data_IF_800063782905
#
_entry.id   IF_800063782905
#
_cell.length_a   1.000
_cell.length_b   1.000
_cell.length_c   1.000
_cell.angle_alpha   90.00
_cell.angle_beta   90.00
_cell.angle_gamma   90.00
#
_symmetry.space_group_name_H-M   'P 1'
#
loop_
_entity.id
_entity.type
_entity.pdbx_description
1 polymer ?
#
# COMPACT_ATOMS: atom_id res chain seq x y z
N UNK A 1 71.78 35.92 46.19
CA UNK A 1 71.79 34.28 46.89
C UNK A 1 70.26 33.98 46.89
N UNK A 2 69.52 34.13 46.22
CA UNK A 2 67.81 34.32 46.80
C UNK A 2 67.49 33.20 45.66
N UNK A 3 66.69 32.12 46.91
CA UNK A 3 65.98 30.87 46.51
C UNK A 3 64.55 31.39 46.85
N UNK A 4 63.69 30.90 45.62
CA UNK A 4 62.43 31.42 45.24
C UNK A 4 62.10 29.96 45.73
N UNK A 5 60.74 29.61 46.51
CA UNK A 5 60.29 28.84 46.64
C UNK A 5 59.30 28.63 46.02
N UNK A 6 58.75 27.59 45.35
CA UNK A 6 57.46 27.29 44.78
C UNK A 6 56.34 26.82 45.40
N UNK A 7 55.17 27.30 46.15
CA UNK A 7 53.92 26.33 46.59
C UNK A 7 53.82 26.24 45.41
N UNK A 8 53.37 24.47 45.22
CA UNK A 8 52.11 24.18 44.73
C UNK A 8 51.15 24.26 45.29
N UNK A 9 50.06 24.89 44.54
CA UNK A 9 48.41 24.63 45.10
C UNK A 9 48.01 23.25 44.21
N UNK A 10 47.77 22.34 44.95
CA UNK A 10 47.16 21.39 44.35
C UNK A 10 45.25 21.72 44.63
N UNK A 11 44.43 22.24 43.63
CA UNK A 11 43.13 21.89 43.37
C UNK A 11 42.85 20.50 43.24
N UNK A 12 42.23 20.41 44.50
CA UNK A 12 41.49 19.10 44.73
C UNK A 12 39.82 19.24 43.67
N UNK A 13 39.97 19.07 42.67
CA UNK A 13 38.52 18.70 41.84
C UNK A 13 37.43 17.50 42.64
N UNK A 14 36.56 17.82 43.20
CA UNK A 14 35.87 17.46 43.36
C UNK A 14 34.96 16.56 42.49
N UNK A 15 35.18 15.76 41.81
CA UNK A 15 33.87 15.09 41.09
C UNK A 15 32.84 14.70 41.46
N UNK A 16 31.98 15.71 41.65
CA UNK A 16 30.03 15.64 41.28
C UNK A 16 29.97 14.93 40.21
N UNK A 17 29.25 13.53 40.40
CA UNK A 17 28.76 12.93 39.04
C UNK A 17 27.42 13.39 38.92
N UNK A 18 27.13 14.18 38.28
CA UNK A 18 26.35 14.90 37.72
C UNK A 18 25.81 14.31 36.56
N UNK A 19 24.87 13.05 36.92
CA UNK A 19 24.42 12.28 36.23
C UNK A 19 23.35 12.89 35.73
N UNK A 20 23.46 12.90 34.70
CA UNK A 20 22.59 13.53 33.54
C UNK A 20 21.05 13.26 33.78
N UNK A 21 19.77 14.08 33.58
CA UNK A 21 18.52 13.72 34.22
C UNK A 21 18.76 12.32 33.12
N UNK A 22 18.22 11.45 33.37
CA UNK A 22 17.49 10.14 32.48
C UNK A 22 16.40 10.85 31.64
N UNK A 23 16.62 11.04 30.44
CA UNK A 23 15.34 12.09 29.53
C UNK A 23 14.17 10.86 29.79
N UNK A 24 13.64 10.74 29.90
CA UNK A 24 12.13 10.07 29.91
C UNK A 24 11.42 9.40 28.51
N UNK A 25 11.64 8.61 28.12
CA UNK A 25 11.41 8.25 26.68
C UNK A 25 9.97 8.54 26.70
N UNK A 26 8.79 9.66 25.53
CA UNK A 26 8.19 10.18 25.86
C UNK A 26 7.30 8.74 25.39
N UNK A 27 7.42 8.24 24.61
CA UNK A 27 6.48 7.29 24.04
C UNK A 27 6.90 5.82 24.89
N UNK A 28 7.60 6.05 25.88
CA UNK A 28 7.46 4.95 27.15
C UNK A 28 6.32 3.86 27.04
N UNK A 29 5.02 4.48 27.46
CA UNK A 29 3.91 4.44 27.67
C UNK A 29 3.22 3.47 26.70
N UNK A 30 3.44 3.92 25.33
CA UNK A 30 2.94 3.06 24.18
C UNK A 30 3.82 1.82 23.86
N UNK A 31 5.08 2.11 24.05
CA UNK A 31 6.10 0.99 23.75
C UNK A 31 5.77 -0.29 25.15
N UNK A 32 5.68 0.36 26.15
CA UNK A 32 5.13 -1.44 27.12
C UNK A 32 3.60 -1.49 26.87
N UNK A 33 2.86 -1.03 26.74
CA UNK A 33 1.57 -1.49 26.13
C UNK A 33 1.54 -2.84 25.94
N UNK A 34 0.57 -3.92 26.74
CA UNK A 34 0.67 -5.30 26.63
C UNK A 34 -0.84 -5.29 25.30
N UNK A 35 -0.14 -6.17 23.94
CA UNK A 35 -1.27 -6.24 22.85
C UNK A 35 -2.38 -7.45 23.43
N UNK A 36 -3.41 -7.66 23.30
CA UNK A 36 -4.15 -8.71 23.65
C UNK A 36 -4.75 -9.05 21.55
N UNK A 37 -4.13 -9.82 21.36
CA UNK A 37 -3.88 -10.85 20.30
C UNK A 37 -5.12 -11.41 20.00
N UNK A 38 -6.92 -11.53 19.35
CA UNK A 38 -7.55 -12.39 19.45
C UNK A 38 -7.89 -12.56 17.92
N UNK A 39 -9.36 -12.65 18.02
CA UNK A 39 -9.88 -13.15 16.73
C UNK A 39 -10.29 -11.95 15.62
N UNK A 40 -10.23 -12.16 14.59
CA UNK A 40 -10.12 -10.80 13.59
C UNK A 40 -11.60 -10.82 12.93
N UNK A 41 -12.52 -11.65 13.77
CA UNK A 41 -13.80 -11.42 12.70
C UNK A 41 -14.83 -10.34 13.09
N UNK A 42 -14.36 -9.11 13.51
CA UNK A 42 -14.63 -8.15 13.74
C UNK A 42 -14.10 -6.58 12.53
N UNK A 43 -12.90 -7.69 12.05
CA UNK A 43 -12.18 -6.39 10.70
C UNK A 43 -12.59 -7.29 9.70
N UNK A 44 -13.17 -8.15 9.70
CA UNK A 44 -13.89 -8.91 8.19
C UNK A 44 -15.02 -8.87 7.93
N UNK A 45 -16.02 -8.63 8.91
CA UNK A 45 -17.53 -8.60 8.70
C UNK A 45 -17.87 -7.42 7.43
N UNK A 46 -16.92 -6.89 7.12
CA UNK A 46 -16.43 -5.77 6.19
C UNK A 46 -16.06 -5.75 4.94
N UNK A 47 -15.10 -6.32 4.99
CA UNK A 47 -14.16 -6.86 3.33
C UNK A 47 -13.75 -8.52 3.22
N UNK A 48 -14.78 -9.05 3.49
CA UNK A 48 -14.23 -10.45 2.77
C UNK A 48 -14.81 -11.00 1.74
N UNK A 49 -14.16 -11.10 0.58
CA UNK A 49 -14.08 -11.89 -0.38
C UNK A 49 -14.44 -13.39 -0.53
N UNK A 50 -15.35 -13.67 -1.28
CA UNK A 50 -15.73 -15.20 -1.31
C UNK A 50 -14.20 -16.41 -1.42
N UNK A 51 -13.41 -15.69 -1.80
CA UNK A 51 -12.15 -16.36 -2.11
C UNK A 51 -11.26 -16.40 -0.49
N UNK A 52 -11.44 -15.62 0.34
CA UNK A 52 -10.36 -15.31 1.22
C UNK A 52 -10.92 -16.52 2.51
N UNK A 53 -12.45 -16.59 2.83
CA UNK A 53 -13.32 -17.39 3.81
C UNK A 53 -12.57 -18.57 3.88
N UNK A 54 -12.25 -19.15 2.65
CA UNK A 54 -11.96 -21.04 2.97
C UNK A 54 -10.40 -20.78 3.48
N UNK A 55 -9.64 -20.08 3.22
CA UNK A 55 -8.22 -19.57 3.81
C UNK A 55 -8.42 -19.46 5.31
N UNK A 56 -9.06 -18.20 5.68
CA UNK A 56 -9.37 -18.15 6.97
C UNK A 56 -9.59 -18.91 7.61
N UNK A 57 -10.54 -19.85 7.56
CA UNK A 57 -10.85 -20.72 7.92
C UNK A 57 -9.74 -22.12 8.30
N UNK A 58 -9.13 -22.32 7.48
CA UNK A 58 -7.86 -22.79 7.51
C UNK A 58 -6.46 -22.59 8.62
N UNK A 59 -6.18 -20.96 8.55
CA UNK A 59 -5.38 -20.12 9.28
C UNK A 59 -5.90 -20.88 10.82
N UNK A 60 -6.59 -20.81 11.12
CA UNK A 60 -7.68 -20.92 12.95
C UNK A 60 -6.65 -20.07 13.67
N UNK A 61 -6.18 -20.64 14.81
CA UNK A 61 -5.09 -19.67 15.72
C UNK A 61 -4.29 -19.09 15.13
N UNK A 62 -3.46 -18.96 14.00
CA UNK A 62 -2.61 -18.39 13.32
C UNK A 62 -2.90 -17.01 12.79
N UNK A 63 -4.35 -17.03 12.69
CA UNK A 63 -4.62 -16.03 12.11
C UNK A 63 -5.05 -15.06 13.68
N UNK A 64 -4.41 -13.68 13.84
CA UNK A 64 -4.72 -12.82 15.10
C UNK A 64 -4.99 -11.71 14.67
N UNK A 65 -5.79 -10.52 15.50
CA UNK A 65 -5.80 -9.08 15.32
C UNK A 65 -5.39 -8.89 16.62
N UNK A 66 -5.25 -7.16 16.69
CA UNK A 66 -4.90 -6.77 17.66
C UNK A 66 -4.88 -5.40 17.82
N UNK A 67 -5.51 -4.50 18.46
CA UNK A 67 -5.36 -3.07 18.10
C UNK A 67 -4.32 -2.34 18.88
N UNK A 68 -3.35 -1.35 18.13
CA UNK A 68 -2.65 -0.92 18.83
C UNK A 68 -2.39 0.76 19.52
N UNK A 69 -2.46 1.30 20.59
CA UNK A 69 -2.52 2.41 21.15
C UNK A 69 -1.63 3.27 20.54
N UNK A 70 -1.77 4.26 19.27
CA UNK A 70 -0.66 5.25 19.28
C UNK A 70 -1.37 6.67 19.44
N UNK A 71 -0.10 7.66 19.81
CA UNK A 71 -0.50 8.84 20.10
C UNK A 71 -1.06 9.45 19.07
N UNK A 72 -1.88 10.60 18.33
CA UNK A 72 -2.05 11.19 17.72
C UNK A 72 -1.33 12.20 17.25
N UNK A 73 -0.78 12.99 17.91
CA UNK A 73 0.78 13.29 17.11
C UNK A 73 1.90 13.13 18.20
N UNK A 74 2.64 12.82 17.55
CA UNK A 74 4.27 12.20 17.96
C UNK A 74 5.01 13.72 18.41
N UNK A 75 4.48 14.85 18.55
CA UNK A 75 5.35 15.71 18.99
C UNK A 75 4.74 15.78 20.24
N UNK A 76 3.82 15.56 20.90
CA UNK A 76 3.01 15.58 22.06
C UNK A 76 1.76 14.39 22.61
N UNK A 77 2.98 13.61 22.69
CA UNK A 77 2.71 12.07 23.03
C UNK A 77 1.63 12.00 24.13
N UNK A 78 1.71 12.86 25.62
CA UNK A 78 0.72 12.41 26.14
C UNK A 78 -1.46 13.59 26.14
N UNK A 79 -0.86 13.95 24.99
CA UNK A 79 -2.26 14.66 23.94
C UNK A 79 -3.23 13.33 23.47
N UNK A 80 -3.98 13.49 22.71
CA UNK A 80 -5.16 12.62 22.18
C UNK A 80 -4.04 11.14 21.75
N UNK A 81 -4.87 9.87 21.73
CA UNK A 81 -4.80 8.62 21.36
C UNK A 81 -5.13 8.56 20.24
N UNK A 82 -4.69 7.38 19.17
CA UNK A 82 -5.88 7.07 18.32
C UNK A 82 -5.67 5.31 18.44
N UNK A 83 -6.21 4.19 17.99
CA UNK A 83 -5.92 3.20 17.44
C UNK A 83 -6.04 2.69 16.33
N UNK A 84 -4.60 1.97 15.91
CA UNK A 84 -4.11 1.46 14.98
C UNK A 84 -4.14 -0.02 14.89
N UNK A 85 -5.14 -0.84 14.17
CA UNK A 85 -4.99 -2.06 13.86
C UNK A 85 -4.33 -2.79 13.61
N UNK A 86 -3.83 -4.09 13.97
CA UNK A 86 -2.67 -5.11 12.60
C UNK A 86 -3.71 -6.46 12.93
N UNK A 87 -3.35 -6.98 11.76
CA UNK A 87 -3.29 -8.41 11.64
C UNK A 87 -2.25 -8.92 11.78
N UNK A 88 -1.81 -10.25 11.65
CA UNK A 88 -1.04 -10.89 11.64
C UNK A 88 -1.44 -12.62 11.51
N UNK A 89 -0.57 -13.62 10.29
CA UNK A 89 -0.79 -14.89 9.87
C UNK A 89 0.59 -15.04 10.54
N UNK A 90 0.78 -15.89 11.50
CA UNK A 90 1.62 -16.53 12.03
C UNK A 90 2.07 -17.67 11.31
N UNK A 91 3.60 -17.72 11.01
CA UNK A 91 4.34 -18.86 10.41
C UNK A 91 3.89 -20.52 11.03
N UNK A 92 3.88 -21.62 9.88
CA UNK A 92 3.00 -23.03 10.09
C UNK A 92 3.75 -23.36 11.37
N UNK A 93 5.28 -23.31 11.65
CA UNK A 93 6.03 -24.31 12.00
C UNK A 93 6.42 -23.05 13.31
N UNK A 94 5.35 -22.79 14.63
CA UNK A 94 6.39 -22.21 15.47
C UNK A 94 6.98 -23.08 16.71
N UNK A 95 7.82 -23.18 16.66
CA UNK A 95 8.97 -23.72 17.80
C UNK A 95 9.77 -22.41 18.29
N UNK A 96 10.11 -21.41 17.32
CA UNK A 96 10.72 -20.23 17.62
C UNK A 96 10.47 -19.05 17.32
N UNK A 97 10.16 -17.73 18.24
CA UNK A 97 10.22 -16.82 17.53
C UNK A 97 10.21 -16.20 16.44
N UNK A 98 9.23 -16.05 15.36
CA UNK A 98 10.06 -15.66 13.82
C UNK A 98 9.57 -14.04 13.58
N UNK A 99 10.64 -13.39 12.99
CA UNK A 99 10.56 -11.88 12.99
C UNK A 99 9.38 -12.09 11.55
N UNK A 100 8.57 -10.50 12.02
CA UNK A 100 7.63 -10.21 11.09
C UNK A 100 7.64 -9.36 9.79
N UNK A 101 7.26 -9.90 9.10
CA UNK A 101 7.37 -9.41 7.38
C UNK A 101 5.88 -8.08 7.29
N UNK A 102 6.38 -6.57 6.87
CA UNK A 102 5.29 -6.00 7.22
C UNK A 102 4.81 -5.83 5.91
N UNK A 103 3.49 -5.57 6.03
CA UNK A 103 2.88 -5.30 3.95
C UNK A 103 2.03 -4.27 4.28
N UNK A 104 2.51 -3.37 3.05
CA UNK A 104 1.82 -1.96 3.38
C UNK A 104 1.02 -2.03 1.40
N UNK A 105 -0.27 -1.80 1.23
CA UNK A 105 -0.87 -1.89 -0.22
C UNK A 105 -0.39 -0.51 -0.99
N UNK A 106 0.00 1.11 -0.20
CA UNK A 106 0.12 1.71 -0.92
C UNK A 106 -1.14 2.88 -0.52
N UNK A 107 -1.46 3.03 -2.17
CA UNK A 107 -2.91 4.13 -2.33
C UNK A 107 -2.23 5.78 -2.55
N UNK A 108 -1.89 6.86 -1.54
CA UNK A 108 -1.69 6.70 0.04
C UNK A 108 -3.28 5.82 0.50
N UNK A 109 -3.87 5.26 1.45
CA UNK A 109 -5.14 5.01 2.27
C UNK A 109 -5.59 3.41 1.83
N UNK A 110 -4.53 2.62 1.23
CA UNK A 110 -5.13 1.55 0.98
C UNK A 110 -4.73 0.54 2.33
N UNK A 111 -6.15 -0.32 2.54
CA UNK A 111 -6.04 -1.01 3.67
C UNK A 111 -5.05 -2.23 3.92
N UNK A 112 -3.88 -2.42 4.91
CA UNK A 112 -2.77 -3.39 4.88
C UNK A 112 -3.72 -4.77 5.13
N UNK A 113 -4.55 -4.73 5.75
CA UNK A 113 -5.05 -6.30 6.56
C UNK A 113 -5.07 -7.38 5.42
N UNK A 114 -6.06 -6.62 4.35
CA UNK A 114 -6.56 -7.55 3.06
C UNK A 114 -4.96 -7.94 2.28
N UNK A 115 -4.25 -7.34 2.23
CA UNK A 115 -2.73 -7.19 1.84
C UNK A 115 -2.02 -8.43 2.26
N UNK A 116 -2.32 -8.26 3.35
CA UNK A 116 -0.76 -9.69 4.21
C UNK A 116 -1.78 -10.73 3.84
N UNK A 117 -2.84 -10.60 4.40
CA UNK A 117 -3.57 -12.00 4.09
C UNK A 117 -3.56 -12.37 2.68
N UNK A 118 -3.61 -11.78 1.66
CA UNK A 118 -3.74 -12.10 0.49
C UNK A 118 -1.95 -12.92 0.04
N UNK A 119 -1.09 -12.26 0.50
CA UNK A 119 -0.20 -12.41 0.06
C UNK A 119 0.59 -14.07 0.79
N UNK A 120 -0.15 -14.09 1.98
CA UNK A 120 0.40 -15.27 2.48
C UNK A 120 -0.45 -16.33 2.07
N UNK A 121 -1.98 -16.36 1.54
CA UNK A 121 -2.18 -17.23 0.54
C UNK A 121 -2.01 -17.46 -0.27
N UNK A 122 -0.91 -16.29 -1.54
CA UNK A 122 -0.40 -16.79 -1.94
C UNK A 122 1.02 -17.74 -2.20
N UNK A 123 1.44 -17.09 -1.17
CA UNK A 123 3.20 -17.99 -0.82
C UNK A 123 2.81 -19.33 0.04
N UNK A 124 1.39 -19.35 0.71
CA UNK A 124 1.33 -20.86 0.91
C UNK A 124 0.53 -21.36 -0.19
N UNK A 125 0.34 -21.47 -1.01
CA UNK A 125 -0.58 -21.78 -2.28
C UNK A 125 0.91 -22.67 -2.77
N UNK A 126 2.07 -21.89 -3.06
CA UNK A 126 2.85 -22.66 -3.99
C UNK A 126 3.15 -23.87 -4.43
N UNK A 127 3.50 -24.24 -5.49
CA UNK A 127 4.02 -25.44 -5.50
C UNK A 127 4.92 -25.76 -5.74
N UNK A 128 5.17 -26.36 -4.02
CA UNK A 128 6.60 -26.79 -3.74
C UNK A 128 8.12 -27.92 -4.13
N UNK A 129 7.28 -27.72 -5.67
CA UNK A 129 8.21 -29.27 -6.66
C UNK A 129 8.29 -28.24 -7.81
N UNK A 130 8.40 -26.72 -7.74
CA UNK A 130 8.97 -25.66 -8.67
C UNK A 130 9.55 -25.04 -7.27
N UNK A 131 10.44 -24.51 -8.55
CA UNK A 131 11.56 -23.30 -7.76
C UNK A 131 11.47 -22.48 -7.06
N UNK A 132 10.38 -22.11 -7.54
CA UNK A 132 9.36 -20.86 -7.49
C UNK A 132 8.52 -20.75 -6.36
N UNK A 133 7.83 -22.20 -6.14
CA UNK A 133 6.87 -23.03 -5.00
C UNK A 133 7.61 -23.07 -3.84
N UNK A 134 8.77 -23.78 -4.00
CA UNK A 134 9.62 -23.88 -2.96
C UNK A 134 10.25 -22.88 -2.17
N UNK A 135 10.73 -21.41 -3.13
CA UNK A 135 10.74 -20.26 -2.49
C UNK A 135 9.80 -19.50 -1.46
N UNK A 136 8.68 -19.11 -2.05
CA UNK A 136 7.38 -19.13 -1.35
C UNK A 136 6.74 -19.76 -0.12
N UNK A 137 7.39 -21.37 -0.11
CA UNK A 137 7.27 -21.97 1.09
C UNK A 137 8.10 -21.42 1.95
N UNK A 138 9.66 -20.95 1.56
CA UNK A 138 10.32 -20.96 2.60
C UNK A 138 10.27 -18.96 2.89
N UNK A 139 9.78 -18.73 2.57
CA UNK A 139 9.22 -17.25 2.49
C UNK A 139 8.12 -17.56 3.94
N UNK A 140 7.11 -18.21 3.60
CA UNK A 140 5.95 -18.72 4.31
C UNK A 140 6.05 -18.59 5.92
N UNK A 141 7.31 -19.93 5.90
CA UNK A 141 7.51 -20.22 7.16
C UNK A 141 8.72 -19.57 7.81
N UNK A 142 9.47 -18.67 7.09
CA UNK A 142 10.34 -18.14 7.76
C UNK A 142 9.74 -16.57 8.73
N UNK A 143 8.96 -15.95 8.39
CA UNK A 143 7.91 -14.71 8.89
C UNK A 143 6.47 -14.87 9.20
N UNK A 144 6.44 -14.47 10.37
CA UNK A 144 4.97 -13.87 10.32
C UNK A 144 4.27 -12.46 9.23
N UNK A 145 3.49 -12.80 9.06
CA UNK A 145 3.18 -11.55 7.77
C UNK A 145 2.20 -11.20 8.81
N UNK A 146 2.23 -9.19 8.84
CA UNK A 146 1.64 -8.84 9.38
C UNK A 146 1.19 -7.65 7.94
N UNK A 147 -0.42 -7.27 8.12
CA UNK A 147 -1.04 -6.23 7.60
C UNK A 147 -1.58 -5.20 8.80
N UNK A 148 -1.59 -4.21 8.54
CA UNK A 148 -2.41 -3.20 8.91
C UNK A 148 -3.11 -2.09 8.61
N UNK A 149 -3.92 -1.27 9.67
CA UNK A 149 -4.80 -0.25 8.59
C UNK A 149 -3.70 0.95 9.04
N UNK A 150 -3.36 1.44 8.00
CA UNK A 150 -3.40 2.90 8.57
C UNK A 150 -3.78 3.87 9.26
N UNK A 151 -3.11 5.09 10.43
CA UNK A 151 -4.30 5.72 10.73
C UNK A 151 -4.55 6.48 9.78
N UNK A 152 -6.20 7.06 9.99
CA UNK A 152 -7.20 7.43 9.19
C UNK A 152 -7.77 6.21 8.36
N UNK A 153 -7.94 5.16 8.26
CA UNK A 153 -8.23 4.04 7.27
C UNK A 153 -8.39 2.72 8.01
N UNK A 154 -9.84 2.23 7.19
CA UNK A 154 -10.04 0.88 7.64
C UNK A 154 -10.15 0.47 9.00
N UNK A 155 -10.01 -0.06 9.74
CA UNK A 155 -9.90 -0.71 11.17
C UNK A 155 -9.70 0.03 12.33
N UNK A 156 -8.36 0.78 11.67
CA UNK A 156 -8.12 2.06 12.59
C UNK A 156 -8.81 3.33 13.33
N UNK A 157 -8.47 3.87 13.55
CA UNK A 157 -9.17 5.13 14.08
C UNK A 157 -9.32 5.97 12.34
N UNK A 158 -10.83 6.00 12.20
CA UNK A 158 -10.63 6.19 11.04
C UNK A 158 -11.07 7.76 10.60
N UNK A 159 -10.55 8.09 9.05
CA UNK A 159 -10.85 9.62 8.93
C UNK A 159 -11.99 9.71 8.08
N UNK A 160 -13.37 10.05 8.66
CA UNK A 160 -14.65 10.15 7.80
C UNK A 160 -14.41 11.69 7.29
N UNK A 161 -14.63 12.32 5.76
CA UNK A 161 -14.53 13.27 5.18
C UNK A 161 -15.87 13.71 4.54
N UNK A 162 -17.03 12.64 4.70
CA UNK A 162 -18.37 12.39 3.97
C UNK A 162 -18.85 13.68 4.78
N UNK A 163 -20.10 14.75 4.12
CA UNK A 163 -20.89 15.72 4.48
C UNK A 163 -22.31 15.23 4.23
N UNK A 164 -23.45 15.78 4.20
CA UNK A 164 -24.82 15.48 3.81
C UNK A 164 -24.86 15.47 2.42
N UNK A 165 -23.89 16.21 1.83
CA UNK A 165 -24.24 16.80 0.51
C UNK A 165 -23.55 15.64 -0.50
N UNK A 166 -24.60 15.46 -1.79
CA UNK A 166 -24.00 14.30 -3.03
C UNK A 166 -22.86 14.95 -3.26
N UNK A 167 -22.45 14.53 -3.54
CA UNK A 167 -20.52 14.60 -4.13
C UNK A 167 -20.97 14.44 -5.64
N UNK A 168 -20.78 15.45 -6.31
CA UNK A 168 -20.92 15.33 -8.10
C UNK A 168 -19.92 13.93 -8.59
N UNK A 169 -20.14 13.22 -8.81
CA UNK A 169 -19.47 12.46 -9.64
C UNK A 169 -18.97 12.53 -11.06
N UNK A 170 -17.63 12.69 -11.46
CA UNK A 170 -17.34 13.34 -12.72
C UNK A 170 -17.90 12.52 -14.11
N UNK A 171 -18.76 12.90 -14.91
CA UNK A 171 -19.51 12.42 -16.14
C UNK A 171 -18.16 12.22 -17.25
N UNK A 172 -18.32 10.70 -16.46
CA UNK A 172 -17.75 9.58 -17.80
C UNK A 172 -17.89 9.58 -19.20
N UNK A 173 -18.78 10.52 -19.35
CA UNK A 173 -19.04 10.98 -20.95
C UNK A 173 -18.48 12.06 -21.67
N UNK A 174 -17.87 12.74 -20.47
CA UNK A 174 -17.09 13.96 -20.89
C UNK A 174 -15.76 13.92 -21.37
N UNK A 175 -15.60 14.65 -22.19
CA UNK A 175 -14.06 15.09 -22.22
C UNK A 175 -13.34 15.14 -20.73
N UNK A 176 -11.94 14.58 -20.50
CA UNK A 176 -11.38 14.91 -19.76
C UNK A 176 -11.30 16.79 -19.49
N UNK A 177 -11.25 17.84 -20.45
CA UNK A 177 -10.66 19.07 -20.97
C UNK A 177 -12.17 19.76 -20.57
N UNK A 178 -13.04 19.31 -20.87
CA UNK A 178 -14.29 19.65 -20.92
C UNK A 178 -14.40 20.61 -19.32
N UNK A 179 -14.39 21.91 -19.31
CA UNK A 179 -15.09 22.79 -18.34
C UNK A 179 -15.83 22.49 -17.38
N UNK A 180 -16.92 22.00 -18.01
CA UNK A 180 -18.22 21.03 -16.32
C UNK A 180 -17.30 20.15 -16.06
N UNK A 181 -16.57 19.37 -16.53
CA UNK A 181 -16.10 18.02 -15.64
C UNK A 181 -14.78 18.93 -15.01
N UNK A 182 -14.24 19.56 -15.29
CA UNK A 182 -13.19 20.55 -15.03
C UNK A 182 -13.31 21.06 -13.42
N UNK A 183 -14.93 21.51 -13.84
CA UNK A 183 -15.55 22.38 -12.81
C UNK A 183 -15.85 21.30 -11.38
N UNK A 184 -16.64 20.32 -11.91
CA UNK A 184 -17.55 19.42 -10.96
C UNK A 184 -16.64 18.79 -10.34
N UNK A 185 -14.88 18.36 -10.40
CA UNK A 185 -13.76 17.73 -9.87
C UNK A 185 -13.28 18.71 -8.72
N UNK A 186 -12.94 19.89 -9.70
CA UNK A 186 -12.31 20.99 -8.41
C UNK A 186 -13.71 21.05 -7.45
N UNK A 187 -15.16 21.20 -7.54
CA UNK A 187 -15.97 21.43 -6.55
C UNK A 187 -16.09 20.32 -5.80
N UNK A 188 -15.72 18.85 -6.08
CA UNK A 188 -16.05 17.54 -5.53
C UNK A 188 -14.52 17.27 -4.76
N UNK A 189 -13.03 17.75 -5.10
CA UNK A 189 -12.32 18.06 -4.27
C UNK A 189 -12.33 19.30 -3.07
N UNK A 190 -12.84 20.03 -3.51
CA UNK A 190 -12.64 21.55 -2.39
C UNK A 190 -13.94 20.51 -1.41
N UNK A 191 -14.82 19.89 -1.63
CA UNK A 191 -16.28 19.50 -1.02
C UNK A 191 -15.10 18.80 0.28
N UNK A 192 -14.73 17.70 -0.18
CA UNK A 192 -13.71 16.71 0.36
C UNK A 192 -12.88 17.13 1.56
N UNK A 193 -12.05 18.36 1.04
CA UNK A 193 -11.06 18.93 1.93
C UNK A 193 -11.64 20.01 2.81
N UNK A 194 -12.21 20.43 2.81
CA UNK A 194 -13.86 21.34 3.29
C UNK A 194 -14.57 20.47 4.83
N UNK A 195 -14.45 19.43 4.33
CA UNK A 195 -14.91 18.14 5.26
C UNK A 195 -14.21 17.38 5.85
N UNK A 196 -12.98 17.24 5.52
CA UNK A 196 -11.69 16.43 6.27
C UNK A 196 -11.17 17.68 7.25
N UNK A 197 -11.12 18.75 6.60
CA UNK A 197 -10.52 19.66 7.92
C UNK A 197 -11.25 20.02 9.16
N UNK A 198 -13.13 19.60 8.95
CA UNK A 198 -13.34 19.77 10.13
C UNK A 198 -13.29 18.71 11.04
N UNK A 199 -12.42 17.85 11.15
CA UNK A 199 -12.47 16.26 11.57
C UNK A 199 -11.20 16.89 12.03
N UNK A 200 -10.86 16.74 13.78
CA UNK A 200 -9.79 16.89 14.73
C UNK A 200 -8.30 16.02 14.31
N UNK A 201 -8.51 14.54 13.57
CA UNK A 201 -7.54 14.09 13.23
C UNK A 201 -6.79 14.58 12.05
N UNK A 202 -7.75 15.36 11.06
CA UNK A 202 -7.23 15.27 9.63
C UNK A 202 -5.35 15.50 9.43
N UNK A 203 -5.21 16.63 10.24
CA UNK A 203 -3.38 17.02 10.42
C UNK A 203 -2.37 15.97 10.51
N UNK A 204 -3.40 15.07 11.36
CA UNK A 204 -2.33 13.87 11.86
C UNK A 204 -1.92 12.95 10.73
N UNK A 205 -3.03 12.71 9.76
CA UNK A 205 -2.93 11.48 8.95
C UNK A 205 -1.67 11.93 8.06
N UNK A 206 -0.84 11.61 8.28
CA UNK A 206 0.34 11.96 7.41
C UNK A 206 1.35 10.59 7.19
N UNK A 207 2.21 10.79 6.32
CA UNK A 207 3.39 9.33 6.26
C UNK A 207 4.57 9.37 7.55
N UNK A 208 4.93 11.19 7.59
CA UNK A 208 6.12 10.83 8.93
C UNK A 208 5.07 10.04 10.43
N UNK A 209 4.05 10.65 10.78
CA UNK A 209 3.10 9.96 11.65
C UNK A 209 2.70 8.30 11.43
N UNK A 210 2.68 8.11 10.30
CA UNK A 210 2.22 6.12 9.80
C UNK A 210 3.88 5.55 9.91
N UNK A 211 4.84 6.38 9.58
CA UNK A 211 5.78 5.55 9.63
C UNK A 211 6.60 5.29 10.99
N UNK A 212 6.17 6.21 12.19
CA UNK A 212 6.58 6.11 13.36
C UNK A 212 5.08 5.16 14.03
N UNK A 213 4.49 5.18 13.41
CA UNK A 213 3.34 4.29 13.51
C UNK A 213 3.92 2.63 13.85
N UNK A 214 4.34 2.53 12.08
CA UNK A 214 5.10 1.53 11.79
C UNK A 214 6.52 1.07 12.85
N UNK A 215 7.07 2.29 13.80
CA UNK A 215 8.36 2.02 14.58
C UNK A 215 7.63 1.17 15.70
N UNK A 216 6.73 1.77 16.04
CA UNK A 216 6.13 1.04 17.36
C UNK A 216 5.52 -0.16 16.99
N UNK A 217 4.74 -0.63 16.08
CA UNK A 217 4.33 -1.95 16.07
C UNK A 217 5.71 -3.00 15.97
N UNK A 218 6.75 -2.64 15.22
CA UNK A 218 8.00 -3.24 15.04
C UNK A 218 8.47 -3.53 16.53
N UNK A 219 8.52 -2.39 17.48
CA UNK A 219 8.80 -2.70 18.88
C UNK A 219 7.82 -3.55 19.75
N UNK A 220 6.63 -2.98 19.70
CA UNK A 220 5.83 -4.13 20.10
C UNK A 220 5.81 -5.40 19.60
N UNK A 221 6.41 -5.78 18.59
CA UNK A 221 6.23 -7.44 17.75
C UNK A 221 7.29 -7.51 18.46
N UNK A 222 8.03 -7.13 18.55
CA UNK A 222 9.72 -6.85 19.53
C UNK A 222 10.78 -7.84 18.31
N UNK A 223 10.62 -7.39 16.85
CA UNK A 223 11.63 -7.22 16.33
C UNK A 223 12.88 -5.86 16.17
N UNK A 224 13.72 -6.32 16.60
CA UNK A 224 14.73 -5.67 16.11
C UNK A 224 15.20 -4.40 14.82
N UNK A 225 14.63 -5.27 13.74
CA UNK A 225 14.61 -4.44 12.50
C UNK A 225 13.25 -4.67 11.65
N UNK A 226 12.68 -3.80 10.96
CA UNK A 226 11.74 -3.57 9.86
C UNK A 226 12.00 -4.71 9.03
N UNK A 227 11.18 -5.50 8.81
CA UNK A 227 10.83 -6.34 7.08
C UNK A 227 9.78 -5.87 7.26
N UNK A 228 9.89 -5.69 5.32
CA UNK A 228 9.08 -4.61 4.99
C UNK A 228 8.80 -5.20 3.56
N UNK A 229 7.48 -5.08 2.83
CA UNK A 229 6.84 -5.29 1.73
C UNK A 229 6.12 -4.06 1.27
N UNK A 230 6.15 -2.96 0.43
CA UNK A 230 5.34 -1.88 0.11
C UNK A 230 5.36 -1.90 -1.46
N UNK A 231 3.92 -1.98 -1.94
CA UNK A 231 3.61 -1.59 -3.45
C UNK A 231 3.35 -0.02 -3.88
N UNK A 232 3.42 0.75 -4.95
CA UNK A 232 3.43 1.82 -4.91
C UNK A 232 3.46 2.89 -3.89
N UNK A 233 2.67 3.97 -3.21
CA UNK A 233 2.96 4.51 -2.34
C UNK A 233 3.67 3.89 -1.27
N UNK A 234 3.78 2.43 -0.92
CA UNK A 234 4.09 1.62 0.41
C UNK A 234 5.09 1.67 0.08
N UNK A 235 5.85 2.43 -1.20
CA UNK A 235 7.33 2.19 -1.70
C UNK A 235 7.90 3.51 -0.70
N UNK A 236 7.00 4.74 -1.08
CA UNK A 236 7.21 6.06 -0.24
C UNK A 236 7.25 5.96 1.34
N UNK A 237 6.68 5.02 1.84
CA UNK A 237 6.10 5.20 2.69
C UNK A 237 7.40 4.53 3.61
N UNK A 238 8.19 3.28 2.93
CA UNK A 238 9.39 2.10 3.36
C UNK A 238 10.58 3.37 3.26
N UNK A 239 10.52 4.49 2.35
CA UNK A 239 11.56 5.19 1.96
C UNK A 239 11.59 6.15 3.47
N UNK A 240 10.60 6.71 3.63
CA UNK A 240 10.07 7.38 4.82
C UNK A 240 10.75 7.34 6.09
N UNK A 241 9.64 6.06 6.17
CA UNK A 241 10.34 4.77 7.68
C UNK A 241 12.28 4.93 7.31
N UNK A 242 12.68 4.19 6.45
CA UNK A 242 14.28 4.07 6.55
C UNK A 242 15.05 5.27 6.87
N UNK A 243 14.57 6.84 6.13
CA UNK A 243 14.90 7.78 6.36
C UNK A 243 14.95 8.33 8.24
N UNK A 244 13.66 7.96 8.38
CA UNK A 244 13.62 8.03 10.02
C UNK A 244 14.32 7.44 10.99
N UNK A 245 14.45 6.34 10.61
CA UNK A 245 14.83 4.99 11.62
C UNK A 245 15.64 4.31 10.64
N UNK A 246 16.87 4.99 9.95
CA UNK A 246 17.65 4.18 9.89
C UNK A 246 19.11 3.19 10.34
N UNK A 247 18.82 3.23 11.65
CA UNK A 247 19.43 1.74 12.08
C UNK A 247 18.38 0.68 12.62
N UNK A 248 17.09 0.91 12.41
CA UNK A 248 15.81 -0.03 12.09
C UNK A 248 15.40 -1.05 11.35
N UNK A 249 16.25 -0.54 10.15
CA UNK A 249 15.86 -1.13 8.73
C UNK A 249 16.71 -2.35 8.34
N UNK A 250 16.19 -3.49 8.15
CA UNK A 250 16.11 -4.44 7.80
C UNK A 250 15.60 -4.83 6.23
N UNK A 251 15.81 -6.01 5.99
CA UNK A 251 15.26 -6.41 4.53
C UNK A 251 13.68 -5.77 3.83
N UNK A 252 14.23 -4.58 2.80
CA UNK A 252 12.82 -3.78 2.54
C UNK A 252 12.62 -4.38 1.05
N UNK A 253 11.57 -5.33 0.51
CA UNK A 253 11.30 -4.90 -1.06
C UNK A 253 10.03 -3.65 -1.07
N UNK A 254 10.77 -3.33 -1.98
CA UNK A 254 9.80 -1.81 -2.85
C UNK A 254 9.27 -2.52 -4.54
N UNK A 255 8.08 -2.38 -4.38
CA UNK A 255 7.53 -2.85 -5.85
C UNK A 255 6.36 -1.21 -6.23
N UNK A 256 6.86 -1.30 -7.27
CA UNK A 256 6.18 -0.04 -8.34
C UNK A 256 6.52 1.17 -7.64
N UNK A 257 7.80 1.30 -7.89
CA UNK A 257 8.54 2.43 -7.05
C UNK A 257 8.20 3.81 -7.29
N UNK A 258 7.85 4.49 -6.78
CA UNK A 258 7.14 6.28 -6.68
C UNK A 258 8.66 7.05 -7.03
N UNK A 259 8.74 8.15 -7.26
CA UNK A 259 9.81 8.86 -7.42
C UNK A 259 9.79 9.65 -5.77
N UNK A 260 10.87 9.11 -5.33
CA UNK A 260 11.22 10.11 -4.08
C UNK A 260 12.09 11.09 -4.13
N UNK A 261 12.32 11.57 -5.12
CA UNK A 261 13.35 12.88 -5.66
C UNK A 261 12.43 13.92 -5.41
N UNK A 262 10.93 13.54 -5.62
CA UNK A 262 10.26 14.63 -5.84
C UNK A 262 8.95 14.94 -4.40
N UNK A 263 8.13 15.79 -5.06
CA UNK A 263 7.24 15.70 -4.11
C UNK A 263 6.04 14.88 -4.08
N UNK A 264 5.22 14.01 -3.55
CA UNK A 264 4.52 13.04 -3.36
C UNK A 264 3.54 13.62 -4.26
N UNK A 265 2.59 15.33 -4.84
CA UNK A 265 2.44 15.85 -6.09
C UNK A 265 3.40 15.22 -7.54
N UNK A 266 4.26 15.70 -7.65
CA UNK A 266 5.03 16.02 -8.71
C UNK A 266 5.58 14.07 -9.05
N UNK A 267 5.57 13.35 -7.96
CA UNK A 267 5.82 12.03 -7.90
C UNK A 267 4.35 11.21 -8.66
N UNK A 268 3.02 11.89 -8.23
CA UNK A 268 2.00 11.45 -8.62
C UNK A 268 1.71 11.39 -10.47
N UNK A 269 2.25 13.02 -10.72
CA UNK A 269 2.34 13.34 -12.18
C UNK A 269 2.73 12.57 -12.62
N UNK A 270 4.42 12.53 -12.70
CA UNK A 270 5.19 11.74 -13.12
C UNK A 270 4.82 10.29 -13.49
N UNK A 271 3.62 10.04 -12.59
CA UNK A 271 3.35 8.55 -13.00
C UNK A 271 2.60 8.45 -13.77
N UNK A 272 1.69 9.18 -14.40
CA UNK A 272 0.47 9.39 -15.06
C UNK A 272 1.06 9.70 -16.58
N UNK A 273 2.64 10.43 -16.59
CA UNK A 273 3.30 10.64 -17.21
C UNK A 273 3.79 9.29 -18.29
N UNK A 274 4.15 8.87 -17.80
CA UNK A 274 4.60 7.27 -17.34
C UNK A 274 3.87 6.03 -17.76
N UNK A 275 2.84 6.38 -17.49
CA UNK A 275 1.68 5.73 -18.34
C UNK A 275 1.67 5.74 -19.26
N UNK A 276 1.16 7.17 -19.83
CA UNK A 276 1.20 7.58 -21.08
C UNK A 276 2.31 7.21 -21.98
N UNK A 277 3.43 6.97 -21.80
CA UNK A 277 4.56 6.77 -22.48
C UNK A 277 4.86 5.26 -22.67
N UNK A 278 4.37 4.44 -21.71
CA UNK A 278 4.33 3.05 -21.49
C UNK A 278 3.33 2.38 -22.80
N UNK A 279 1.97 2.96 -22.91
CA UNK A 279 0.85 3.11 -23.54
C UNK A 279 1.41 3.27 -25.44
N UNK A 280 1.96 4.25 -25.07
CA UNK A 280 2.42 5.02 -26.39
C UNK A 280 3.41 3.94 -27.19
N UNK A 281 4.32 3.81 -26.51
CA UNK A 281 5.83 3.40 -26.95
C UNK A 281 6.17 1.82 -26.72
N UNK A 282 5.07 1.21 -25.84
CA UNK A 282 5.35 -0.23 -25.76
C UNK A 282 4.10 -1.32 -25.87
N UNK A 283 3.09 -0.92 -25.09
CA UNK A 283 1.59 -1.52 -25.07
C UNK A 283 0.43 -1.39 -26.31
N UNK A 284 0.60 -0.01 -27.48
CA UNK A 284 0.06 -0.06 -28.12
C UNK A 284 0.56 -1.04 -29.88
N UNK A 285 2.15 -0.20 -29.76
CA UNK A 285 2.80 -1.03 -30.65
C UNK A 285 3.19 -2.79 -30.50
N UNK A 286 2.72 -2.72 -29.19
CA UNK A 286 2.78 -4.64 -28.98
C UNK A 286 1.57 -4.89 -29.87
N UNK A 287 0.13 -4.66 -29.32
CA UNK A 287 -0.75 -4.83 -29.67
C UNK A 287 -0.95 -4.98 -31.43
N UNK A 288 -0.12 -3.55 -31.57
CA UNK A 288 -0.29 -3.70 -33.22
C UNK A 288 0.12 -4.54 -33.93
N UNK A 289 1.45 -5.33 -33.48
CA UNK A 289 2.10 -6.08 -34.34
C UNK A 289 1.21 -7.81 -33.82
N UNK A 290 0.69 -8.10 -32.93
CA UNK A 290 0.02 -8.97 -32.18
C UNK A 290 -1.95 -8.82 -32.88
N UNK A 291 -2.06 -8.33 -33.66
CA UNK A 291 -3.53 -7.48 -34.35
C UNK A 291 -4.23 -9.29 -34.54
N UNK A 292 -3.53 -9.80 -34.83
CA UNK A 292 -4.10 -11.38 -36.03
C UNK A 292 -4.72 -11.88 -35.00
N UNK A 293 -4.40 -11.79 -33.25
CA UNK A 293 -5.16 -12.16 -31.79
C UNK A 293 -5.78 -11.96 -31.17
N UNK A 294 -5.35 -10.21 -30.81
CA UNK A 294 -5.98 -9.34 -29.89
C UNK A 294 -7.13 -8.32 -30.80
N UNK A 295 -6.54 -8.14 -32.06
CA UNK A 295 -7.98 -7.82 -32.82
C UNK A 295 -8.42 -6.26 -32.63
N UNK A 296 -7.15 -5.64 -32.23
CA UNK A 296 -7.41 -4.01 -31.78
C UNK A 296 -6.84 -2.67 -32.31
N UNK A 297 -6.36 -3.43 -33.60
CA UNK A 297 -5.79 -2.30 -34.95
C UNK A 297 -4.34 -2.80 -35.16
N UNK A 298 -3.51 -2.07 -36.51
CA UNK A 298 -2.77 -2.69 -37.29
C UNK A 298 -1.72 -1.04 -36.72
N UNK A 299 -1.71 -0.21 -35.91
CA UNK A 299 -1.03 0.90 -35.52
C UNK A 299 -1.28 1.18 -34.30
N UNK A 300 -0.76 2.18 -33.63
CA UNK A 300 -0.80 2.83 -32.12
C UNK A 300 -2.01 3.97 -32.39
N UNK A 301 -1.57 4.59 -33.91
CA UNK A 301 -2.97 5.29 -33.64
C UNK A 301 -4.37 5.17 -34.33
N UNK A 302 -4.28 3.86 -35.01
CA UNK A 302 -5.45 3.13 -34.98
C UNK A 302 -6.47 2.47 -33.79
N UNK A 303 -5.65 1.91 -32.56
CA UNK A 303 -6.07 1.63 -31.11
C UNK A 303 -5.95 2.73 -30.72
N UNK A 304 -5.65 3.99 -30.72
CA UNK A 304 -6.11 5.17 -29.77
C UNK A 304 -7.58 5.29 -30.22
N UNK A 305 -7.52 5.72 -31.51
CA UNK A 305 -8.65 6.02 -32.27
C UNK A 305 -10.23 5.04 -31.89
N UNK A 306 -9.71 3.77 -31.83
CA UNK A 306 -10.81 2.86 -31.43
C UNK A 306 -11.28 3.01 -30.05
N UNK A 307 -10.22 3.19 -29.18
CA UNK A 307 -10.31 3.55 -28.00
C UNK A 307 -11.76 4.76 -27.58
N UNK A 308 -11.10 5.94 -28.24
CA UNK A 308 -11.55 7.05 -28.36
C UNK A 308 -13.28 7.04 -28.60
N UNK A 309 -13.60 6.13 -29.58
CA UNK A 309 -14.82 5.82 -30.54
C UNK A 309 -15.46 4.57 -29.42
N UNK A 310 -15.16 4.48 -28.30
CA UNK A 310 -16.06 3.02 -27.47
C UNK A 310 -17.20 3.90 -27.17
N UNK A 311 -18.22 2.85 -27.27
CA UNK A 311 -19.45 3.50 -26.66
C UNK A 311 -19.64 3.85 -25.61
N UNK A 312 -20.62 5.06 -24.73
CA UNK A 312 -20.83 5.55 -23.85
C UNK A 312 -21.16 4.18 -22.28
N UNK A 313 -21.70 3.28 -22.81
CA UNK A 313 -21.71 2.38 -21.31
C UNK A 313 -20.41 1.49 -21.61
N UNK A 314 -19.46 1.41 -22.38
CA UNK A 314 -18.21 0.47 -21.87
C UNK A 314 -17.82 1.57 -21.43
N UNK A 315 -17.49 2.72 -21.97
CA UNK A 315 -16.59 3.87 -21.69
C UNK A 315 -17.06 3.98 -20.07
N UNK A 316 -18.25 4.19 -19.80
CA UNK A 316 -18.83 4.31 -18.28
C UNK A 316 -18.15 3.21 -17.21
N UNK A 317 -17.88 2.24 -17.76
CA UNK A 317 -18.03 1.13 -17.05
C UNK A 317 -16.75 0.63 -16.54
N UNK A 318 -15.72 0.97 -17.78
CA UNK A 318 -14.05 1.21 -17.59
C UNK A 318 -13.50 2.38 -16.76
N UNK A 319 -14.06 3.37 -16.81
CA UNK A 319 -14.00 4.57 -15.79
C UNK A 319 -14.66 4.66 -14.27
N UNK A 320 -15.76 3.48 -14.61
CA UNK A 320 -15.91 3.30 -12.56
C UNK A 320 -15.10 2.07 -12.34
N UNK A 321 -14.36 1.16 -13.32
CA UNK A 321 -12.99 0.16 -12.71
C UNK A 321 -12.08 0.48 -12.66
N UNK A 322 -11.37 1.74 -13.41
CA UNK A 322 -10.36 2.60 -13.12
C UNK A 322 -10.72 4.16 -12.40
N UNK A 323 -9.53 4.29 -11.45
CA UNK A 323 -9.92 5.61 -10.75
C UNK A 323 -9.83 6.93 -11.85
N UNK A 324 -9.45 6.73 -13.35
CA UNK A 324 -9.56 7.43 -14.15
C UNK A 324 -9.68 7.44 -15.53
N UNK A 325 -10.88 7.95 -16.25
CA UNK A 325 -11.61 8.03 -17.48
C UNK A 325 -10.62 8.54 -18.87
N UNK A 326 -8.90 8.38 -18.41
CA UNK A 326 -8.52 8.70 -19.66
C UNK A 326 -8.30 7.39 -20.79
N UNK A 327 -8.48 7.70 -22.39
CA UNK A 327 -8.51 6.10 -22.89
C UNK A 327 -7.15 5.91 -22.93
N UNK A 328 -5.87 6.20 -22.68
CA UNK A 328 -4.64 5.27 -22.50
C UNK A 328 -4.68 4.55 -21.31
N UNK A 329 -5.40 4.83 -19.89
CA UNK A 329 -5.75 3.88 -19.11
C UNK A 329 -6.97 2.64 -19.30
N UNK A 330 -7.91 2.93 -19.74
CA UNK A 330 -8.68 1.93 -20.30
C UNK A 330 -8.11 1.24 -21.75
N UNK A 331 -7.38 1.81 -22.23
CA UNK A 331 -6.88 0.59 -23.40
C UNK A 331 -5.44 -0.35 -22.53
N UNK A 332 -4.73 0.24 -21.41
CA UNK A 332 -4.07 -1.09 -20.68
C UNK A 332 -4.43 -1.86 -19.99
N UNK A 333 -5.78 -1.75 -19.42
CA UNK A 333 -6.69 -2.62 -18.37
C UNK A 333 -7.85 -3.29 -19.58
N UNK A 334 -8.11 -3.05 -20.92
CA UNK A 334 -8.38 -3.78 -21.75
C UNK A 334 -7.60 -4.77 -22.31
N UNK A 335 -6.27 -4.52 -22.65
CA UNK A 335 -5.12 -5.16 -23.03
C UNK A 335 -4.94 -5.87 -21.90
N UNK A 336 -4.61 -5.70 -21.22
CA UNK A 336 -4.24 -6.36 -20.07
C UNK A 336 -5.12 -7.46 -19.61
N UNK A 337 -6.42 -7.15 -19.47
CA UNK A 337 -7.54 -8.11 -18.86
C UNK A 337 -7.27 -9.38 -20.12
N UNK A 338 -7.30 -8.83 -21.41
CA UNK A 338 -7.41 -9.72 -22.93
C UNK A 338 -5.97 -10.89 -23.00
N UNK A 339 -4.99 -10.08 -21.96
CA UNK A 339 -3.91 -11.02 -22.77
C UNK A 339 -3.84 -12.04 -21.03
N UNK A 340 -4.18 -11.65 -20.02
CA UNK A 340 -4.11 -12.52 -18.73
C UNK A 340 -5.29 -13.52 -18.53
N UNK A 341 -6.34 -12.82 -18.53
CA UNK A 341 -7.71 -13.90 -18.42
C UNK A 341 -8.54 -14.59 -19.61
N UNK A 342 -7.98 -14.11 -21.18
CA UNK A 342 -8.63 -14.49 -21.84
C UNK A 342 -9.92 -14.66 -22.00
N UNK A 343 -10.84 -14.48 -23.05
CA UNK A 343 -12.21 -14.38 -23.26
C UNK A 343 -13.21 -14.67 -22.57
N UNK A 344 -12.99 -15.78 -22.08
CA UNK A 344 -13.93 -16.56 -20.96
C UNK A 344 -14.14 -16.10 -19.73
N UNK A 345 -13.63 -15.24 -18.87
CA UNK A 345 -13.96 -14.38 -17.81
C UNK A 345 -14.46 -13.23 -18.19
N UNK A 346 -15.09 -13.05 -19.62
CA UNK A 346 -15.47 -11.31 -19.76
C UNK A 346 -16.81 -11.68 -19.23
N UNK A 347 -17.62 -10.67 -18.36
CA UNK A 347 -18.92 -11.16 -18.21
C UNK A 347 -19.48 -10.70 -19.60
N UNK A 348 -20.78 -11.48 -19.92
CA UNK A 348 -22.01 -11.03 -21.36
C UNK A 348 -21.67 -9.80 -21.84
N UNK A 349 -21.76 -9.16 -21.19
CA UNK A 349 -21.58 -7.76 -21.40
C UNK A 349 -20.55 -7.08 -22.35
N UNK A 350 -19.76 -8.07 -21.69
CA UNK A 350 -17.91 -7.58 -23.22
C UNK A 350 -18.13 -8.69 -23.65
N UNK A 351 -18.53 -9.87 -24.03
CA UNK A 351 -18.47 -10.55 -25.11
C UNK A 351 -19.66 -9.79 -26.43
N UNK A 352 -20.79 -9.04 -25.94
CA UNK A 352 -21.53 -7.97 -27.07
C UNK A 352 -20.65 -6.87 -27.46
N UNK A 353 -19.49 -6.19 -26.91
CA UNK A 353 -18.71 -5.49 -27.27
C UNK A 353 -17.62 -6.05 -28.29
N UNK A 354 -17.08 -7.26 -27.75
CA UNK A 354 -16.00 -7.83 -28.63
C UNK A 354 -16.54 -9.09 -29.29
N UNK A 355 -17.40 -9.14 -30.57
CA UNK A 355 -17.83 -10.06 -31.21
C UNK A 355 -16.70 -11.26 -31.77
N UNK A 356 -15.69 -10.93 -32.08
CA UNK A 356 -14.66 -12.02 -32.19
C UNK A 356 -13.45 -12.71 -31.13
N UNK A 357 -13.66 -12.69 -29.64
CA UNK A 357 -12.88 -13.51 -29.19
C UNK A 357 -12.98 -15.07 -29.04
N UNK A 358 -11.84 -15.42 -29.75
CA UNK A 358 -10.97 -16.68 -30.56
C UNK A 358 -9.97 -16.92 -29.04
N UNK A 359 -10.23 -18.12 -28.00
CA UNK A 359 -9.70 -18.36 -26.99
C UNK A 359 -7.99 -18.76 -27.90
N UNK A 360 -7.13 -17.69 -27.26
CA UNK A 360 -5.62 -17.95 -27.87
C UNK A 360 -5.21 -19.43 -27.36
N UNK A 361 -4.97 -20.31 -28.52
CA UNK A 361 -4.30 -21.41 -28.62
C UNK A 361 -2.88 -21.67 -27.59
N UNK A 362 -3.02 -22.65 -26.38
CA UNK A 362 -1.78 -22.57 -25.89
C UNK A 362 -1.03 -23.46 -27.05
N UNK A 363 0.04 -22.09 -27.17
CA UNK A 363 1.73 -23.02 -27.78
C UNK A 363 2.32 -23.94 -26.59
N UNK A 364 1.70 -24.97 -26.75
CA UNK A 364 2.76 -25.62 -25.92
C UNK A 364 4.01 -26.29 -27.01
N UNK A 365 4.85 -25.26 -26.50
CA UNK A 365 5.93 -24.98 -27.09
C UNK A 365 7.05 -26.65 -26.94
N UNK A 366 7.15 -27.29 -27.53
CA UNK A 366 8.08 -28.06 -27.15
C UNK A 366 8.81 -27.79 -27.88
N UNK A 367 10.11 -27.18 -26.65
CA UNK A 367 11.79 -27.52 -27.04
C UNK A 367 12.62 -28.70 -26.74
N UNK A 368 12.98 -29.30 -27.94
CA UNK A 368 13.86 -30.07 -27.89
C UNK A 368 15.17 -29.34 -27.54
#
# INVERSE_FOLDING_TARGET
MGQVALAALLVACGGGSDAEPETKDPLAAYKHQKLSWGSCDAYFSKYSSEGSERYISKLGSRLQCADIEAPLDYKNPDGLKIKVSALRVLAADIPEKKPHLFFNAGGPGGDGLDLSLTYSQMLAGGNPNTALGAMYKKVSESFNFVGFSPRGVGASTNLQCSGNEQVYAQDPSADGENAENIRRISDAAKYMAVNCQKNPISDFINTDATARDMDLMRHLFGDEKMHYYGISYGTWLGFWYAGLFPERVGPMVVDSNMNFSQSIHAASISYEVGKIHSFANHIAPYAARHNSSLGMGTSTQEIVDRLKRLAPPLNQMLVQSSFRAEPNTIASELLYARMHHGCQRLSAQWHAAFRHCQPVAEHSGQHR
#
